data_IF_592784986110
#
_entry.id   IF_592784986110
#
_cell.length_a   1.000
_cell.length_b   1.000
_cell.length_c   1.000
_cell.angle_alpha   90.00
_cell.angle_beta   90.00
_cell.angle_gamma   90.00
#
_symmetry.space_group_name_H-M   'P 1'
#
loop_
_entity.id
_entity.type
_entity.pdbx_description
1 polymer ?
#
# COMPACT_ATOMS: atom_id res chain seq x y z
N UNK A 1 -7.23 1.82 14.28
CA UNK A 1 -7.65 2.58 12.82
C UNK A 1 -8.17 1.74 11.61
N UNK A 2 -8.77 2.39 10.69
CA UNK A 2 -9.04 1.67 9.69
C UNK A 2 -8.11 1.23 8.37
N UNK A 3 -7.97 0.26 8.21
CA UNK A 3 -6.91 0.03 7.32
C UNK A 3 -7.16 -0.35 6.03
N UNK A 4 -7.27 -0.46 4.55
CA UNK A 4 -7.66 -0.93 3.57
C UNK A 4 -6.67 -1.43 2.67
N UNK A 5 -6.30 -2.69 2.48
CA UNK A 5 -5.29 -3.25 1.53
C UNK A 5 -6.01 -3.66 0.24
N UNK A 6 -5.59 -3.05 -0.61
CA UNK A 6 -5.55 -3.80 -2.21
C UNK A 6 -4.44 -4.09 -2.90
N UNK A 7 -4.63 -5.36 -3.55
CA UNK A 7 -3.61 -6.53 -3.74
C UNK A 7 -3.96 -7.07 -5.56
N UNK A 8 -2.75 -6.90 -6.19
CA UNK A 8 -3.23 -8.11 -7.34
C UNK A 8 -2.25 -8.93 -7.04
N UNK A 9 -1.93 -10.13 -7.35
CA UNK A 9 -1.34 -11.39 -7.38
C UNK A 9 -1.44 -12.53 -8.36
N UNK A 10 -0.66 -13.08 -9.28
CA UNK A 10 -0.67 -14.08 -10.42
C UNK A 10 -0.81 -15.30 -9.49
N UNK A 11 0.28 -15.81 -8.85
CA UNK A 11 0.91 -16.79 -8.50
C UNK A 11 0.22 -17.07 -6.78
N UNK A 12 -0.38 -16.00 -6.19
CA UNK A 12 -0.15 -16.30 -4.71
C UNK A 12 0.95 -15.19 -3.79
N UNK A 13 1.98 -15.34 -4.74
CA UNK A 13 3.05 -14.84 -3.42
C UNK A 13 2.64 -13.31 -2.96
N UNK A 14 2.49 -12.16 -3.89
CA UNK A 14 2.08 -11.11 -3.18
C UNK A 14 0.65 -10.54 -2.39
N UNK A 15 -0.16 -11.90 -2.49
CA UNK A 15 -1.43 -11.96 -1.33
C UNK A 15 -0.77 -12.59 -0.38
N UNK A 16 0.07 -13.75 -0.50
CA UNK A 16 0.74 -14.05 0.83
C UNK A 16 1.49 -12.99 1.39
N UNK A 17 1.77 -11.97 0.84
CA UNK A 17 2.29 -10.31 1.55
C UNK A 17 1.32 -10.14 2.15
N UNK A 18 -0.02 -10.09 1.65
CA UNK A 18 -0.76 -9.07 1.88
C UNK A 18 -1.10 -9.50 3.19
N UNK A 19 -1.98 -10.95 3.27
CA UNK A 19 -1.97 -11.34 4.57
C UNK A 19 -1.44 -11.24 5.64
N UNK A 20 -0.25 -11.03 5.66
CA UNK A 20 1.07 -11.27 6.75
C UNK A 20 0.61 -9.76 7.36
N UNK A 21 0.86 -8.77 5.80
CA UNK A 21 0.49 -7.49 6.44
C UNK A 21 -0.89 -7.20 7.33
N UNK A 22 -2.07 -7.86 6.56
CA UNK A 22 -3.05 -7.62 7.66
C UNK A 22 -3.31 -8.41 9.05
N UNK A 23 -2.30 -9.76 8.91
CA UNK A 23 -2.26 -10.16 10.24
C UNK A 23 -1.82 -9.26 11.42
N UNK A 24 -0.51 -8.61 10.90
CA UNK A 24 0.34 -7.83 11.56
C UNK A 24 -0.75 -7.04 11.90
N UNK A 25 -1.14 -5.88 11.36
CA UNK A 25 -2.03 -4.93 11.77
C UNK A 25 -3.16 -5.57 12.66
N UNK A 26 -3.41 -6.78 12.50
CA UNK A 26 -4.25 -7.48 13.59
C UNK A 26 -4.06 -7.23 14.88
N UNK A 27 -2.76 -7.58 15.27
CA UNK A 27 -2.36 -8.10 16.65
C UNK A 27 -1.53 -6.68 16.94
N UNK A 28 -2.12 -5.89 16.12
CA UNK A 28 -1.42 -4.22 17.24
C UNK A 28 -3.00 -3.57 16.92
N UNK A 29 -3.79 -4.53 17.31
CA UNK A 29 -5.21 -3.91 16.94
C UNK A 29 -6.12 -3.09 16.21
N UNK A 30 -5.92 -3.06 14.99
CA UNK A 30 -6.46 -2.18 13.85
C UNK A 30 -7.47 -3.16 12.93
N UNK A 31 -8.56 -2.72 12.66
CA UNK A 31 -9.27 -2.73 11.54
C UNK A 31 -8.53 -3.05 10.60
N UNK A 32 -8.75 -4.36 9.75
CA UNK A 32 -7.91 -3.91 8.60
C UNK A 32 -9.06 -4.83 7.20
N UNK A 33 -9.24 -4.22 5.71
CA UNK A 33 -9.74 -5.30 4.98
C UNK A 33 -9.19 -5.03 3.89
N UNK A 34 -8.75 -6.42 3.37
CA UNK A 34 -7.97 -6.91 2.52
C UNK A 34 -9.02 -7.51 0.93
N UNK A 35 -8.52 -6.33 -0.16
CA UNK A 35 -9.19 -6.76 -1.14
C UNK A 35 -8.56 -7.41 -2.57
N UNK A 36 -8.92 -7.66 -3.18
CA UNK A 36 -8.22 -8.12 -4.10
C UNK A 36 -8.96 -6.82 -5.59
N UNK A 37 -8.05 -6.04 -6.54
CA UNK A 37 -8.14 -4.93 -7.48
C UNK A 37 -9.01 -4.98 -8.16
N UNK A 38 -9.42 -6.19 -8.32
CA UNK A 38 -10.73 -6.67 -9.28
C UNK A 38 -12.21 -6.17 -8.46
N UNK A 39 -12.38 -6.02 -7.61
CA UNK A 39 -13.57 -5.68 -7.08
C UNK A 39 -13.38 -4.04 -7.08
N UNK A 40 -12.64 -3.26 -7.77
CA UNK A 40 -12.68 -1.61 -8.00
C UNK A 40 -13.83 -0.59 -7.71
N UNK A 41 -15.31 -1.05 -7.62
CA UNK A 41 -16.06 -0.39 -7.00
C UNK A 41 -16.50 -0.78 -5.16
N UNK A 42 -16.28 -1.91 -5.27
CA UNK A 42 -16.32 -1.66 -3.39
C UNK A 42 -14.78 -1.11 -2.88
N UNK A 43 -14.05 -1.28 -3.91
CA UNK A 43 -12.84 -0.57 -3.15
C UNK A 43 -12.89 0.73 -3.55
N UNK A 44 -13.68 1.21 -4.17
CA UNK A 44 -13.97 3.01 -4.12
C UNK A 44 -14.75 3.15 -3.20
N UNK A 45 -16.13 2.40 -3.11
CA UNK A 45 -16.81 2.82 -1.43
C UNK A 45 -16.34 2.76 -0.11
N UNK A 46 -14.98 2.29 0.01
CA UNK A 46 -14.07 1.92 1.18
C UNK A 46 -12.87 2.73 1.47
N UNK A 47 -12.85 3.54 0.50
CA UNK A 47 -11.53 4.66 0.92
C UNK A 47 -11.83 5.69 1.55
N UNK A 48 -13.14 6.28 1.47
CA UNK A 48 -13.40 7.19 2.53
C UNK A 48 -13.14 7.03 4.31
N UNK A 49 -13.20 5.81 4.34
CA UNK A 49 -13.46 5.35 5.87
C UNK A 49 -12.01 4.47 6.16
N UNK A 50 -10.93 5.03 5.40
CA UNK A 50 -9.82 4.48 5.73
C UNK A 50 -8.95 5.00 6.13
N UNK A 51 -7.91 4.90 6.53
CA UNK A 51 -6.78 5.93 7.64
C UNK A 51 -5.28 6.03 6.94
N UNK A 52 -5.58 4.50 6.48
CA UNK A 52 -4.32 4.07 6.07
C UNK A 52 -4.35 3.35 4.96
N UNK A 53 -4.35 3.39 3.49
CA UNK A 53 -4.16 2.18 1.66
C UNK A 53 -3.23 1.97 1.85
N UNK A 54 -3.17 0.68 1.58
CA UNK A 54 -1.95 -0.13 1.26
C UNK A 54 -2.34 -0.76 -0.50
N UNK A 55 -0.81 -0.67 -0.84
CA UNK A 55 -1.58 -1.34 -2.59
C UNK A 55 -0.18 -1.94 -2.88
N UNK A 56 -0.42 -3.42 -3.13
CA UNK A 56 -0.19 -4.45 -3.23
C UNK A 56 -0.02 -4.92 -4.90
N UNK A 57 1.32 -5.01 -5.08
CA UNK A 57 1.27 -5.77 -6.83
C UNK A 57 2.67 -6.93 -6.61
N UNK A 58 2.63 -7.45 -8.21
CA UNK A 58 3.60 -8.44 -8.32
C UNK A 58 4.02 -7.45 -9.56
N UNK A 59 4.99 -8.16 -9.94
CA UNK A 59 5.96 -7.43 -11.12
C UNK A 59 6.33 -8.33 -12.62
N UNK A 60 5.53 -7.51 -13.31
CA UNK A 60 5.26 -8.31 -14.59
C UNK A 60 6.48 -8.03 -15.85
N UNK A 61 7.06 -9.00 -16.77
CA UNK A 61 7.82 -8.83 -17.78
C UNK A 61 9.10 -8.09 -17.31
N UNK A 62 9.54 -7.33 -18.29
CA UNK A 62 10.49 -6.45 -17.95
C UNK A 62 10.00 -5.28 -17.21
N UNK A 63 9.54 -5.11 -16.00
CA UNK A 63 9.49 -4.48 -14.71
C UNK A 63 8.01 -3.61 -14.45
N UNK A 64 7.04 -4.09 -15.14
CA UNK A 64 5.78 -3.38 -15.24
C UNK A 64 5.02 -3.86 -14.35
N UNK A 65 4.33 -2.61 -14.04
CA UNK A 65 3.24 -2.53 -13.05
C UNK A 65 1.96 -3.90 -13.66
N UNK A 66 1.31 -4.50 -13.33
CA UNK A 66 0.25 -5.09 -14.01
C UNK A 66 -0.94 -4.42 -14.27
N UNK A 67 -1.43 -4.45 -14.77
CA UNK A 67 -3.16 -3.80 -15.53
C UNK A 67 -3.76 -3.59 -14.92
N UNK A 68 -4.03 -5.00 -14.17
CA UNK A 68 -5.06 -4.73 -13.19
C UNK A 68 -4.86 -3.48 -11.99
N UNK A 69 -3.90 -3.21 -11.56
CA UNK A 69 -3.30 -2.68 -10.63
C UNK A 69 -3.37 -1.12 -11.30
N UNK A 70 -2.81 -0.53 -12.49
CA UNK A 70 -2.73 0.26 -13.21
C UNK A 70 -4.22 0.76 -13.60
N UNK A 71 -5.38 -0.15 -13.83
CA UNK A 71 -6.77 0.18 -14.19
C UNK A 71 -7.10 1.07 -12.46
N UNK A 72 -6.75 0.06 -11.55
CA UNK A 72 -7.23 0.65 -10.19
C UNK A 72 -7.07 2.22 -9.58
N UNK A 73 -5.92 2.56 -10.30
CA UNK A 73 -4.77 3.61 -9.83
C UNK A 73 -5.27 4.75 -10.95
N UNK A 74 -5.50 4.64 -12.20
CA UNK A 74 -6.11 5.42 -13.05
C UNK A 74 -7.67 5.88 -12.81
N UNK A 75 -8.43 4.92 -12.26
CA UNK A 75 -9.59 4.81 -11.83
C UNK A 75 -10.10 5.90 -10.55
N UNK A 76 -9.55 5.38 -9.65
CA UNK A 76 -9.27 6.32 -8.19
C UNK A 76 -8.77 7.97 -8.59
N UNK A 77 -7.20 7.78 -9.17
CA UNK A 77 -6.90 8.92 -8.88
C UNK A 77 -7.17 10.11 -10.74
N UNK A 78 -7.45 9.58 -11.67
CA UNK A 78 -8.09 10.56 -13.05
C UNK A 78 -9.41 10.41 -12.95
N UNK A 79 -10.38 9.25 -12.83
CA UNK A 79 -11.20 9.39 -13.32
C UNK A 79 -12.31 9.52 -11.79
N UNK A 80 -12.27 8.87 -11.14
CA UNK A 80 -12.95 9.76 -9.75
C UNK A 80 -12.50 10.93 -9.15
N UNK A 81 -10.68 11.04 -9.02
CA UNK A 81 -10.49 12.20 -8.37
C UNK A 81 -10.62 12.11 -6.66
N UNK A 82 -10.31 11.04 -6.29
CA UNK A 82 -10.50 10.49 -4.68
C UNK A 82 -9.55 11.55 -3.86
N UNK A 83 -9.98 12.01 -3.40
CA UNK A 83 -8.97 12.26 -1.84
C UNK A 83 -8.17 11.08 -1.53
N UNK A 84 -7.34 10.28 -1.74
CA UNK A 84 -6.74 9.89 -1.31
C UNK A 84 -5.96 10.35 0.60
N UNK A 85 -5.85 8.34 1.56
CA UNK A 85 -5.59 9.07 3.02
C UNK A 85 -3.81 8.15 2.64
N UNK A 86 -2.93 8.67 3.21
CA UNK A 86 -1.62 7.67 3.25
C UNK A 86 -1.96 6.76 2.92
N UNK A 87 -0.72 6.44 1.91
CA UNK A 87 -0.72 4.95 1.33
C UNK A 87 0.90 4.64 1.49
N UNK A 88 0.99 3.13 1.63
CA UNK A 88 1.96 2.66 1.69
C UNK A 88 1.63 1.37 0.80
N UNK A 89 3.05 1.02 0.33
CA UNK A 89 3.11 0.07 -0.73
C UNK A 89 4.04 -1.45 -0.89
N UNK A 90 3.84 -2.42 -1.49
CA UNK A 90 4.42 -3.27 -0.98
C UNK A 90 4.34 -4.25 -2.33
N UNK A 91 5.34 -5.26 -2.84
CA UNK A 91 5.19 -6.09 -3.94
C UNK A 91 5.90 -7.03 -3.69
N UNK A 92 5.79 -8.25 -4.88
CA UNK A 92 6.83 -8.99 -4.85
C UNK A 92 7.28 -9.05 -6.13
N UNK A 93 9.09 -10.01 -6.47
CA UNK A 93 9.78 -9.41 -7.58
C UNK A 93 10.65 -10.77 -7.64
N UNK A 94 11.48 -10.63 -8.49
CA UNK A 94 12.58 -11.91 -8.69
C UNK A 94 14.05 -11.22 -9.25
N UNK A 95 14.76 -11.17 -7.89
CA UNK A 95 16.47 -10.34 -8.42
C UNK A 95 16.86 -10.93 -9.32
N UNK A 96 16.82 -12.13 -9.89
CA UNK A 96 17.23 -12.43 -10.89
C UNK A 96 16.82 -11.85 -12.35
N UNK A 97 15.72 -10.81 -12.09
CA UNK A 97 15.93 -10.15 -13.52
C UNK A 97 16.26 -8.68 -12.50
N UNK A 98 16.75 -7.91 -13.70
CA UNK A 98 17.47 -6.54 -13.67
C UNK A 98 15.84 -5.18 -12.95
N UNK A 99 15.14 -5.26 -13.15
CA UNK A 99 13.89 -4.20 -11.97
C UNK A 99 13.56 -5.54 -11.44
N UNK A 100 14.07 -5.33 -10.23
CA UNK A 100 13.38 -6.22 -8.79
C UNK A 100 12.31 -5.26 -8.35
N UNK A 101 11.56 -5.73 -8.06
CA UNK A 101 10.01 -4.94 -7.85
C UNK A 101 9.99 -3.72 -8.25
N UNK A 102 10.35 -3.51 -9.71
CA UNK A 102 9.86 -2.39 -10.22
C UNK A 102 8.03 -1.82 -10.00
N UNK A 103 7.36 -2.45 -10.21
CA UNK A 103 5.95 -2.20 -9.85
C UNK A 103 5.83 -1.36 -8.58
N UNK A 104 5.90 -1.63 -7.67
CA UNK A 104 6.39 -0.70 -6.41
C UNK A 104 6.95 0.24 -6.98
N UNK A 105 8.14 0.81 -7.56
CA UNK A 105 8.59 2.00 -7.46
C UNK A 105 7.81 3.01 -8.71
N UNK A 106 6.92 2.50 -9.90
CA UNK A 106 6.01 2.47 -10.31
C UNK A 106 4.92 3.47 -9.99
N UNK A 107 3.99 2.60 -8.72
CA UNK A 107 2.93 3.19 -7.97
C UNK A 107 3.82 3.94 -7.07
N UNK A 108 4.49 4.15 -6.25
CA UNK A 108 5.36 5.54 -5.62
C UNK A 108 5.54 6.73 -6.37
N UNK A 109 5.94 6.47 -7.86
CA UNK A 109 6.31 7.59 -8.90
C UNK A 109 4.67 8.23 -9.32
N UNK A 110 3.46 7.04 -8.88
CA UNK A 110 2.16 7.83 -9.33
C UNK A 110 1.85 8.57 -7.70
N UNK A 111 1.71 7.44 -7.07
CA UNK A 111 0.80 8.06 -5.38
C UNK A 111 1.62 8.84 -4.96
N UNK A 112 2.64 9.48 -5.04
CA UNK A 112 3.44 10.60 -4.47
C UNK A 112 2.98 12.24 -5.05
N UNK A 113 2.61 11.85 -6.61
CA UNK A 113 2.22 13.08 -6.66
C UNK A 113 0.51 13.94 -6.10
N UNK A 114 -0.03 12.86 -5.52
CA UNK A 114 -1.93 12.98 -4.86
C UNK A 114 -1.84 12.97 -3.67
N UNK A 115 -1.09 11.76 -3.16
CA UNK A 115 -0.92 11.73 -1.44
C UNK A 115 0.57 11.57 -0.88
N UNK A 116 0.65 10.77 0.80
CA UNK A 116 1.40 10.77 1.19
C UNK A 116 2.24 9.39 1.12
N UNK A 117 3.80 9.08 0.50
CA UNK A 117 3.70 7.19 0.77
C UNK A 117 4.88 7.42 1.70
N UNK A 118 4.06 6.86 2.72
CA UNK A 118 4.70 6.42 4.17
C UNK A 118 5.55 5.18 4.01
N UNK A 119 5.53 4.01 2.88
CA UNK A 119 6.79 3.26 2.72
C UNK A 119 6.46 2.58 1.89
N UNK A 120 7.86 1.80 1.57
CA UNK A 120 7.58 0.50 0.72
C UNK A 120 8.44 -0.74 1.10
N UNK A 121 7.81 -1.67 0.66
CA UNK A 121 8.20 -3.18 1.00
C UNK A 121 8.32 -3.87 0.10
N UNK A 122 9.71 -4.62 -0.37
CA UNK A 122 9.78 -5.54 -1.76
C UNK A 122 10.12 -6.65 -0.83
N UNK A 123 9.36 -7.59 -1.73
CA UNK A 123 9.79 -8.96 -1.33
C UNK A 123 10.51 -9.79 -2.32
N UNK A 124 11.46 -10.50 -2.30
CA UNK A 124 11.86 -11.30 -3.11
C UNK A 124 11.48 -12.76 -3.60
N UNK A 125 10.31 -12.97 -4.42
CA UNK A 125 9.84 -14.21 -4.98
C UNK A 125 8.69 -14.49 -4.32
N UNK A 126 8.39 -14.94 -2.53
CA UNK A 126 7.58 -14.61 -1.67
C UNK A 126 8.29 -14.88 -0.26
N UNK A 127 7.18 -14.08 0.82
CA UNK A 127 7.62 -13.68 2.23
C UNK A 127 8.15 -15.18 2.79
N UNK A 128 8.83 -15.90 2.63
CA UNK A 128 9.46 -17.35 3.32
C UNK A 128 10.49 -17.46 3.78
N UNK A 129 11.20 -18.32 4.74
CA UNK A 129 12.43 -18.39 4.84
C UNK A 129 12.99 -17.39 5.86
N UNK A 130 13.79 -16.48 5.38
CA UNK A 130 13.92 -14.97 6.12
C UNK A 130 13.46 -14.17 6.48
N UNK A 131 12.95 -13.84 5.14
CA UNK A 131 11.73 -12.54 4.30
C UNK A 131 10.66 -12.75 5.67
N UNK A 132 9.99 -13.52 5.80
CA UNK A 132 8.88 -14.11 6.70
C UNK A 132 8.69 -12.79 7.78
N UNK A 133 9.69 -12.79 8.49
CA UNK A 133 9.06 -11.72 9.11
C UNK A 133 8.84 -9.83 8.63
N UNK A 134 9.63 -9.93 7.82
CA UNK A 134 9.68 -8.37 6.51
C UNK A 134 8.47 -7.38 6.59
N UNK A 135 6.90 -8.58 6.90
CA UNK A 135 5.68 -8.10 6.79
C UNK A 135 5.51 -7.44 7.54
N UNK A 136 5.84 -7.87 9.18
CA UNK A 136 5.32 -7.21 10.63
C UNK A 136 6.33 -6.14 10.54
N UNK A 137 7.62 -6.11 10.47
CA UNK A 137 8.67 -4.81 10.60
C UNK A 137 7.82 -4.10 10.25
N UNK A 138 7.71 -3.96 8.72
CA UNK A 138 7.05 -3.29 8.07
C UNK A 138 5.83 -2.29 8.44
N UNK A 139 4.90 -3.38 8.85
CA UNK A 139 3.88 -2.73 9.72
C UNK A 139 3.96 -1.99 11.10
N UNK A 140 4.95 -2.33 11.60
CA UNK A 140 5.54 -1.67 12.86
C UNK A 140 5.99 -0.19 12.26
N UNK A 141 6.96 -0.06 11.29
CA UNK A 141 7.58 1.25 10.69
C UNK A 141 6.12 2.02 10.45
N UNK A 142 5.04 1.58 9.54
CA UNK A 142 4.09 2.01 8.94
C UNK A 142 3.26 2.78 10.68
N UNK A 143 3.23 2.09 11.76
CA UNK A 143 2.40 2.57 12.81
C UNK A 143 2.90 4.30 13.19
N UNK A 144 4.43 3.83 13.39
CA UNK A 144 5.17 4.56 13.51
C UNK A 144 5.10 5.95 12.99
N UNK A 145 5.24 5.41 11.48
CA UNK A 145 4.96 6.91 10.51
C UNK A 145 3.63 7.55 10.74
N UNK A 146 2.58 6.76 11.27
CA UNK A 146 1.16 7.41 10.81
C UNK A 146 0.93 8.24 12.11
N UNK A 147 1.41 7.97 13.38
CA UNK A 147 1.56 8.83 14.39
C UNK A 147 2.22 10.13 14.04
N UNK A 148 3.46 9.88 13.52
CA UNK A 148 4.16 11.43 12.98
C UNK A 148 3.42 12.20 12.35
N UNK A 149 2.78 11.52 11.30
CA UNK A 149 1.51 12.00 10.34
C UNK A 149 0.50 13.25 10.94
N UNK A 150 -0.28 12.69 11.54
CA UNK A 150 -0.96 12.97 12.90
C UNK A 150 -0.79 13.98 13.17
N UNK A 151 0.35 13.98 13.80
CA UNK A 151 0.88 15.21 14.73
C UNK A 151 1.71 16.43 13.89
N UNK A 152 2.21 16.18 12.60
CA UNK A 152 2.29 17.06 12.02
C UNK A 152 1.32 18.08 11.10
N UNK A 153 -0.19 17.28 10.63
CA UNK A 153 -1.29 17.83 10.28
C UNK A 153 -2.25 18.80 11.61
N UNK A 154 -1.79 18.05 12.81
CA UNK A 154 -2.34 18.39 14.05
C UNK A 154 -1.42 19.99 14.60
N UNK A 155 -0.16 20.11 13.97
CA UNK A 155 0.60 21.36 13.91
C UNK A 155 0.32 22.54 13.01
N UNK A 156 0.29 21.88 11.73
CA UNK A 156 0.24 22.41 10.76
C UNK A 156 -1.84 23.32 11.32
N UNK A 157 -2.60 22.80 11.01
CA UNK A 157 -4.05 22.86 11.54
C UNK A 157 -3.95 23.99 12.66
N UNK A 158 -3.58 23.53 13.65
CA UNK A 158 -3.39 24.81 14.83
C UNK A 158 -2.58 26.59 14.30
N UNK A 159 -1.35 26.02 13.54
CA UNK A 159 -0.58 27.18 12.95
C UNK A 159 -1.28 28.06 12.41
N UNK A 160 -2.45 27.55 11.17
CA UNK A 160 -3.10 28.08 10.49
C UNK A 160 -4.20 29.04 11.50
N UNK A 161 -4.85 28.04 12.01
CA UNK A 161 -6.19 28.51 13.13
C UNK A 161 -5.70 29.90 14.00
N UNK A 162 -4.01 29.89 14.56
CA UNK A 162 -4.07 31.36 14.98
C UNK A 162 -3.44 32.53 14.51
N UNK A 163 -3.36 32.36 13.11
CA UNK A 163 -3.39 33.87 12.12
C UNK A 163 -4.67 34.27 11.87
#
# INVERSE_FOLDING_TARGET
MNVLICYTSKTGNTKEVALLIEEAFYLYGHAVKTINVEHMFAIESLISNAHLLLFGSYTWGNGQLPDEMRKLLRFLIKERNLPLPPVALFGTGDQMWPDYCRAVDEMAYHLQKVTTVLGTLKIEQSPRGHQQHLPTVFVQQLLKEVDRFVIDESKIARAVASK
#
